data_IF_861745909788
#
_entry.id   IF_861745909788
#
_cell.length_a   1.000
_cell.length_b   1.000
_cell.length_c   1.000
_cell.angle_alpha   90.00
_cell.angle_beta   90.00
_cell.angle_gamma   90.00
#
_symmetry.space_group_name_H-M   'P 1'
#
loop_
_entity.id
_entity.type
_entity.pdbx_description
1 polymer ?
#
# COMPACT_ATOMS: atom_id res chain seq x y z
N UNK A 1 -3.45 13.28 -18.79
CA UNK A 1 -2.16 12.28 -18.45
C UNK A 1 -2.98 12.01 -17.03
N UNK A 2 -2.77 10.79 -16.26
CA UNK A 2 -3.30 10.48 -15.09
C UNK A 2 -2.20 9.25 -14.89
N UNK A 3 -2.06 9.84 -13.35
CA UNK A 3 -0.93 9.00 -12.73
C UNK A 3 -1.58 8.29 -10.98
N UNK A 4 -1.71 6.93 -11.54
CA UNK A 4 -1.80 5.80 -10.26
C UNK A 4 -0.59 5.35 -9.45
N UNK A 5 -0.70 5.66 -8.17
CA UNK A 5 0.54 4.58 -7.30
C UNK A 5 -0.04 3.67 -6.98
N UNK A 6 0.77 2.23 -6.69
CA UNK A 6 0.28 1.26 -6.05
C UNK A 6 1.39 1.08 -4.60
N UNK A 7 0.92 1.22 -3.43
CA UNK A 7 1.41 1.14 -2.32
C UNK A 7 1.24 -0.07 -1.62
N UNK A 8 2.86 -0.87 -1.94
CA UNK A 8 2.92 -2.55 -1.69
C UNK A 8 3.37 -2.48 0.00
N UNK A 9 2.24 -2.84 0.79
CA UNK A 9 2.09 -3.47 2.09
C UNK A 9 2.00 -4.88 2.07
N UNK A 10 2.46 -5.97 1.33
CA UNK A 10 2.28 -7.13 1.68
C UNK A 10 2.84 -8.32 2.00
N UNK A 11 4.16 -7.40 2.76
CA UNK A 11 5.15 -7.97 3.50
C UNK A 11 5.19 -8.30 4.85
N UNK A 12 4.86 -9.38 5.48
CA UNK A 12 4.19 -9.89 6.84
C UNK A 12 5.37 -9.51 8.11
N UNK A 13 6.86 -8.54 7.48
CA UNK A 13 7.46 -7.41 8.69
C UNK A 13 8.11 -8.74 9.17
N UNK A 14 8.56 -9.76 9.34
CA UNK A 14 9.08 -10.99 9.69
C UNK A 14 10.53 -10.50 10.67
N UNK A 15 11.41 -9.40 9.55
CA UNK A 15 12.56 -9.20 10.62
C UNK A 15 12.27 -7.95 11.30
N UNK A 16 11.10 -7.34 11.22
CA UNK A 16 11.18 -6.25 12.59
C UNK A 16 10.59 -6.84 13.74
N UNK A 17 10.46 -7.63 13.92
CA UNK A 17 9.74 -9.04 15.00
C UNK A 17 9.02 -8.40 16.00
N UNK A 18 8.06 -7.50 15.27
CA UNK A 18 6.60 -6.84 15.69
C UNK A 18 5.39 -7.88 16.38
N UNK A 19 4.98 -7.86 17.05
CA UNK A 19 3.31 -8.87 17.23
C UNK A 19 2.31 -8.24 16.35
N UNK A 20 2.56 -7.06 16.08
CA UNK A 20 1.53 -6.63 14.91
C UNK A 20 2.38 -6.25 13.42
N UNK A 21 1.36 -6.47 11.92
CA UNK A 21 1.47 -6.49 10.90
C UNK A 21 2.34 -5.01 11.06
N UNK A 22 3.73 -5.16 10.15
CA UNK A 22 4.62 -3.84 10.38
C UNK A 22 3.69 -2.55 9.77
N UNK A 23 2.89 -2.77 8.70
CA UNK A 23 2.34 -1.56 8.02
C UNK A 23 1.02 -0.75 8.75
N UNK A 24 1.21 -1.77 10.21
CA UNK A 24 -0.13 -0.79 11.09
C UNK A 24 0.36 -0.20 12.47
N UNK A 25 1.88 -0.65 12.27
CA UNK A 25 2.96 0.25 13.19
C UNK A 25 2.71 1.23 13.17
N UNK A 26 2.92 2.36 14.55
CA UNK A 26 2.57 4.09 14.26
C UNK A 26 4.28 4.58 14.79
N UNK A 27 4.77 5.02 13.52
CA UNK A 27 6.09 5.98 13.67
C UNK A 27 4.93 7.44 14.06
N UNK A 28 5.65 8.56 14.86
CA UNK A 28 5.16 9.35 15.42
C UNK A 28 3.79 9.91 15.90
N UNK A 29 2.50 8.93 16.16
CA UNK A 29 1.27 8.55 16.45
C UNK A 29 0.47 8.52 15.31
N UNK A 30 1.08 8.15 14.01
CA UNK A 30 0.24 7.76 13.14
C UNK A 30 1.10 6.24 12.02
N UNK A 31 0.34 5.61 11.67
CA UNK A 31 0.31 4.18 10.64
C UNK A 31 1.69 4.59 9.72
N UNK A 32 2.27 3.59 9.95
CA UNK A 32 3.52 3.75 8.80
C UNK A 32 3.30 3.62 7.38
N UNK A 33 2.25 2.71 6.91
CA UNK A 33 1.15 3.03 6.16
C UNK A 33 0.16 4.25 5.27
N UNK A 34 0.02 4.77 6.65
CA UNK A 34 -0.76 6.36 6.51
C UNK A 34 0.08 7.55 5.38
N UNK A 35 1.10 7.27 6.05
CA UNK A 35 2.69 8.20 5.89
C UNK A 35 2.42 8.14 4.31
N UNK A 36 2.62 6.53 4.13
CA UNK A 36 3.37 5.95 2.59
C UNK A 36 2.27 6.38 1.40
N UNK A 37 0.82 6.39 2.10
CA UNK A 37 -0.53 6.24 1.43
C UNK A 37 -0.64 8.12 0.92
N UNK A 38 -0.33 9.50 2.26
CA UNK A 38 -0.03 10.23 2.19
C UNK A 38 0.94 10.81 0.93
N UNK A 39 1.99 10.19 1.02
CA UNK A 39 3.50 10.47 0.47
C UNK A 39 2.90 10.17 -1.04
N UNK A 40 2.07 8.69 -1.65
CA UNK A 40 1.92 8.37 -2.58
C UNK A 40 0.72 9.55 -3.20
N UNK A 41 -0.22 10.07 -2.43
CA UNK A 41 -1.30 10.81 -2.90
C UNK A 41 -1.32 12.01 -3.43
N UNK A 42 0.23 13.04 -2.35
CA UNK A 42 0.52 14.22 -3.08
C UNK A 42 1.01 14.40 -4.36
N UNK A 43 1.17 13.17 -5.47
CA UNK A 43 1.87 13.03 -6.61
C UNK A 43 1.16 12.48 -7.41
N UNK A 44 0.07 11.44 -7.03
CA UNK A 44 -0.72 10.78 -8.03
C UNK A 44 -2.24 11.05 -7.75
N UNK A 45 -3.31 10.55 -8.79
CA UNK A 45 -4.73 10.97 -8.88
C UNK A 45 -5.48 10.03 -8.18
N UNK A 46 -4.57 8.56 -7.84
CA UNK A 46 -5.35 7.66 -7.11
C UNK A 46 -4.29 6.90 -6.89
N UNK A 47 -4.54 6.41 -5.47
CA UNK A 47 -4.09 5.45 -4.87
C UNK A 47 -4.71 3.95 -4.71
N UNK A 48 -3.81 2.77 -5.17
CA UNK A 48 -4.25 1.49 -4.56
C UNK A 48 -3.11 0.86 -3.79
N UNK A 49 -3.72 -0.15 -2.78
CA UNK A 49 -3.14 -0.16 -1.46
C UNK A 49 -2.99 -1.50 -1.86
N UNK A 50 -2.07 -2.56 -1.43
CA UNK A 50 -2.05 -3.50 -1.47
C UNK A 50 -1.95 -4.40 -0.11
N UNK A 51 -2.44 -5.13 0.32
CA UNK A 51 -1.90 -5.68 1.81
C UNK A 51 -1.80 -7.34 1.59
N UNK A 52 -1.71 -7.83 2.32
CA UNK A 52 -1.59 -8.98 2.70
C UNK A 52 -2.87 -9.71 2.61
N UNK A 53 -3.77 -11.08 1.93
CA UNK A 53 -4.40 -11.28 1.81
C UNK A 53 -5.42 -12.03 3.25
N UNK A 54 -4.55 -12.62 4.41
CA UNK A 54 -5.61 -12.33 5.19
C UNK A 54 -5.83 -11.20 6.36
N UNK A 55 -5.14 -10.07 6.42
CA UNK A 55 -5.67 -8.44 6.22
C UNK A 55 -6.64 -8.21 5.32
N UNK A 56 -7.08 -8.62 4.52
CA UNK A 56 -7.96 -8.41 3.58
C UNK A 56 -9.26 -8.66 4.18
N UNK A 57 -9.25 -10.04 3.84
CA UNK A 57 -10.17 -11.18 4.37
C UNK A 57 -10.62 -10.65 5.70
N UNK A 58 -9.68 -10.75 7.09
CA UNK A 58 -9.90 -10.38 7.76
C UNK A 58 -10.14 -8.85 8.53
N UNK A 59 -11.02 -8.28 7.56
CA UNK A 59 -11.41 -6.85 7.76
C UNK A 59 -10.39 -5.68 8.17
N UNK A 60 -9.46 -5.32 7.37
CA UNK A 60 -8.19 -4.60 7.66
C UNK A 60 -8.86 -3.26 8.07
N UNK A 61 -7.71 -2.50 9.47
CA UNK A 61 -8.57 -1.42 9.53
C UNK A 61 -8.68 -0.16 8.21
N UNK A 62 -9.80 0.60 8.14
CA UNK A 62 -9.71 1.62 6.79
C UNK A 62 -8.41 2.30 6.65
N UNK A 63 -7.73 2.92 5.35
CA UNK A 63 -6.70 3.16 4.89
C UNK A 63 -7.24 4.55 4.48
N UNK A 64 -7.07 5.35 5.27
CA UNK A 64 -8.03 6.88 4.43
C UNK A 64 -6.69 7.24 3.43
N UNK A 65 -7.02 7.54 1.95
CA UNK A 65 -6.68 8.05 0.80
C UNK A 65 -6.08 6.73 -0.15
N UNK A 66 -6.62 5.78 0.32
CA UNK A 66 -6.70 4.45 -0.90
C UNK A 66 -8.42 4.54 -1.55
N UNK A 67 -8.10 4.30 -3.04
CA UNK A 67 -9.35 4.28 -3.71
C UNK A 67 -9.55 2.97 -3.82
N UNK A 68 -8.88 2.11 -3.41
CA UNK A 68 -8.96 0.35 -3.49
C UNK A 68 -8.15 0.10 -2.48
N UNK A 69 -8.49 -1.12 -1.45
CA UNK A 69 -7.31 -2.20 -0.91
C UNK A 69 -7.19 -3.01 -1.30
N UNK A 70 -6.66 -3.79 -2.12
CA UNK A 70 -6.70 -5.43 -2.82
C UNK A 70 -5.38 -5.93 -1.93
N UNK A 71 -5.79 -7.40 -2.43
CA UNK A 71 -5.33 -8.52 -1.41
C UNK A 71 -4.09 -8.93 -2.65
N UNK A 72 -2.46 -8.88 -2.16
CA UNK A 72 -1.19 -9.25 -2.67
C UNK A 72 -1.11 -11.04 -2.56
N UNK A 73 -0.04 -11.33 -3.50
CA UNK A 73 0.86 -12.46 -3.59
C UNK A 73 2.14 -12.65 -2.42
N UNK A 74 2.60 -13.77 -3.08
CA UNK A 74 3.00 -14.21 -2.26
C UNK A 74 4.71 -14.02 -1.97
N UNK A 75 4.90 -13.23 -3.64
CA UNK A 75 5.87 -12.44 -3.73
C UNK A 75 5.88 -11.15 -4.00
N UNK A 76 6.69 -10.03 -3.27
CA UNK A 76 6.90 -8.66 -4.20
C UNK A 76 5.80 -8.23 -5.64
N UNK A 77 5.96 -8.74 -6.20
CA UNK A 77 5.90 -9.01 -7.83
C UNK A 77 4.84 -9.05 -7.98
N UNK A 78 4.23 -10.16 -7.08
CA UNK A 78 2.87 -10.68 -7.20
C UNK A 78 2.12 -9.75 -6.73
N UNK A 79 2.33 -9.01 -5.51
CA UNK A 79 1.76 -8.10 -5.21
C UNK A 79 1.50 -6.63 -5.85
N UNK A 80 2.42 -6.29 -6.86
CA UNK A 80 2.06 -5.30 -7.54
C UNK A 80 1.48 -5.61 -9.05
N UNK A 81 1.85 -7.03 -8.87
CA UNK A 81 0.87 -7.55 -10.04
C UNK A 81 -1.27 -7.41 -10.03
N UNK A 82 -1.08 -7.53 -8.84
CA UNK A 82 -2.59 -7.39 -7.89
C UNK A 82 -3.20 -5.97 -7.59
N UNK A 83 -1.82 -5.47 -7.41
CA UNK A 83 -2.77 -3.60 -7.65
C UNK A 83 -2.65 -3.58 -9.07
N UNK A 84 -1.68 -3.45 -9.56
CA UNK A 84 -1.73 -3.48 -11.49
C UNK A 84 -2.99 -3.42 -12.02
N UNK A 85 -3.79 -4.84 -11.73
CA UNK A 85 -4.91 -5.00 -11.54
C UNK A 85 -6.72 -4.16 -11.57
N UNK A 86 -6.00 -3.37 -10.24
CA UNK A 86 -6.98 -2.66 -9.72
C UNK A 86 -6.78 -1.06 -10.13
N UNK A 87 -5.34 -0.78 -10.86
CA UNK A 87 -5.63 0.60 -11.50
C UNK A 87 -6.28 0.63 -12.47
N UNK A 88 -7.08 1.77 -12.53
CA UNK A 88 -7.77 2.18 -14.17
C UNK A 88 -7.29 1.85 -15.01
N UNK A 89 -7.94 1.17 -16.07
CA UNK A 89 -7.12 0.78 -17.36
C UNK A 89 -6.72 2.43 -18.23
N UNK A 90 -7.60 3.41 -17.71
CA UNK A 90 -7.03 5.10 -18.62
C UNK A 90 -6.13 4.97 -17.85
N UNK A 91 -5.30 5.11 -16.77
CA UNK A 91 -3.92 5.39 -15.76
C UNK A 91 -2.73 5.30 -17.02
N UNK A 92 -2.03 6.35 -17.26
CA UNK A 92 -0.80 6.67 -18.15
C UNK A 92 0.12 6.13 -17.91
N UNK A 93 0.63 6.29 -16.23
CA UNK A 93 1.63 6.63 -15.62
C UNK A 93 1.03 5.70 -14.01
N UNK A 94 2.08 4.67 -14.15
CA UNK A 94 2.14 3.97 -12.85
C UNK A 94 3.04 4.06 -11.84
N UNK A 95 2.92 4.61 -10.69
CA UNK A 95 4.43 4.04 -9.62
C UNK A 95 3.99 3.61 -8.92
N UNK A 96 4.97 2.73 -7.80
CA UNK A 96 4.94 1.51 -6.98
C UNK A 96 6.13 1.71 -5.96
N UNK A 97 5.26 2.16 -4.65
CA UNK A 97 6.04 2.75 -3.66
C UNK A 97 6.03 1.66 -2.57
N UNK A 98 6.73 1.29 -1.66
CA UNK A 98 6.83 0.66 -0.61
C UNK A 98 6.25 1.07 0.47
N UNK A 99 5.46 0.81 1.22
CA UNK A 99 4.45 0.92 2.66
C UNK A 99 6.08 1.02 3.57
N UNK A 100 6.50 0.89 3.54
CA UNK A 100 7.59 0.27 4.49
C UNK A 100 8.76 1.91 4.27
N UNK A 101 8.42 2.73 3.30
CA UNK A 101 9.27 4.17 3.05
C UNK A 101 8.13 5.12 3.29
N UNK A 102 7.95 5.39 4.46
CA UNK A 102 6.90 6.26 5.24
C UNK A 102 7.63 7.94 5.25
N UNK A 103 8.78 8.27 4.79
CA UNK A 103 9.72 8.99 4.60
C UNK A 103 9.82 9.94 3.40
N UNK A 104 9.38 9.20 2.25
CA UNK A 104 8.92 9.91 1.07
C UNK A 104 8.68 11.63 1.07
N UNK A 105 9.26 12.13 0.20
CA UNK A 105 9.21 13.72 0.38
C UNK A 105 9.27 14.01 -1.95
#
# INVERSE_FOLDING_TARGET
MSVWAIVVAGGKGLRLGADQPKQFLEIAGRRVLDWSVDAARSVADGVVVVLPPELVDGGAPPVPGAEAVVAGGAERADSVRAGLAAVPEAATIVVVHDAARPAAS
#
